data_IF_391698401072
#
_entry.id   IF_391698401072
#
_cell.length_a   1.000
_cell.length_b   1.000
_cell.length_c   1.000
_cell.angle_alpha   90.00
_cell.angle_beta   90.00
_cell.angle_gamma   90.00
#
_symmetry.space_group_name_H-M   'P 1'
#
loop_
_entity.id
_entity.type
_entity.pdbx_description
1 polymer ?
#
# COMPACT_ATOMS: atom_id res chain seq x y z
N UNK A 1 8.69 -1.67 26.74
CA UNK A 1 8.57 -2.91 25.37
C UNK A 1 7.93 -1.87 24.18
N UNK A 2 7.14 -0.69 24.63
CA UNK A 2 5.99 0.35 23.83
C UNK A 2 6.95 1.22 22.72
N UNK A 3 8.25 1.28 22.93
CA UNK A 3 9.11 2.03 22.08
C UNK A 3 9.47 1.19 20.85
N UNK A 4 9.83 0.32 20.97
CA UNK A 4 10.51 -0.75 19.86
C UNK A 4 9.57 -1.13 18.58
N UNK A 5 7.72 -1.46 19.46
CA UNK A 5 7.00 -2.06 19.05
C UNK A 5 6.26 -1.05 17.94
N UNK A 6 6.16 0.49 18.41
CA UNK A 6 6.39 1.85 17.94
C UNK A 6 7.52 1.85 16.77
N UNK A 7 8.15 1.87 16.73
CA UNK A 7 9.50 1.94 15.77
C UNK A 7 9.13 0.90 14.92
N UNK A 8 8.99 0.02 14.91
CA UNK A 8 9.07 -1.33 14.26
C UNK A 8 7.43 -1.13 13.22
N UNK A 9 6.47 -0.29 13.81
CA UNK A 9 5.03 -0.60 13.35
C UNK A 9 5.39 0.46 12.24
N UNK A 10 6.27 1.55 12.44
CA UNK A 10 6.83 2.58 11.85
C UNK A 10 8.08 2.82 10.74
N UNK A 11 8.30 1.28 10.63
CA UNK A 11 8.70 0.70 9.45
C UNK A 11 8.21 0.03 8.80
N UNK A 12 6.97 -0.51 9.01
CA UNK A 12 6.74 -1.26 8.35
C UNK A 12 5.77 -0.47 7.31
N UNK A 13 4.77 0.43 8.35
CA UNK A 13 3.88 1.55 7.23
C UNK A 13 4.74 1.94 6.35
N UNK A 14 5.80 2.57 7.12
CA UNK A 14 6.94 3.04 5.43
C UNK A 14 7.39 2.37 4.15
N UNK A 15 7.41 1.04 4.26
CA UNK A 15 7.56 -0.07 3.10
C UNK A 15 6.24 -0.36 2.67
N UNK A 16 5.15 -0.10 3.31
CA UNK A 16 3.87 -0.36 2.60
C UNK A 16 3.51 0.80 2.01
N UNK A 17 4.28 2.17 2.24
CA UNK A 17 3.37 3.02 1.17
C UNK A 17 4.69 2.92 0.09
N UNK A 18 5.73 2.44 0.69
CA UNK A 18 6.75 2.15 -0.74
C UNK A 18 6.28 1.18 -2.15
N UNK A 19 5.56 -0.24 -1.42
CA UNK A 19 4.57 -0.92 -2.40
C UNK A 19 3.80 -0.01 -2.46
N UNK A 20 3.22 0.65 -2.54
CA UNK A 20 1.57 1.58 -2.67
C UNK A 20 2.34 2.10 -3.66
N UNK A 21 3.62 2.96 -3.67
CA UNK A 21 4.03 3.65 -4.91
C UNK A 21 4.30 2.73 -5.76
N UNK A 22 4.84 1.68 -5.60
CA UNK A 22 5.51 0.98 -7.03
C UNK A 22 4.05 -0.25 -7.72
N UNK A 23 3.20 0.21 -6.71
CA UNK A 23 2.34 -0.77 -7.77
C UNK A 23 1.36 0.76 -8.56
N UNK A 24 0.96 2.05 -7.97
CA UNK A 24 0.65 3.03 -8.45
C UNK A 24 1.68 3.16 -10.21
N UNK A 25 2.60 3.08 -9.79
CA UNK A 25 3.23 3.24 -11.11
C UNK A 25 3.10 1.70 -11.80
N UNK A 26 2.91 0.65 -11.90
CA UNK A 26 2.68 -0.52 -11.79
C UNK A 26 1.17 -0.13 -12.56
N UNK A 27 0.32 0.42 -11.84
CA UNK A 27 -0.91 0.65 -12.93
C UNK A 27 -1.03 2.06 -13.38
N UNK A 28 0.14 3.22 -13.83
CA UNK A 28 0.30 3.78 -14.91
C UNK A 28 0.54 3.44 -15.91
N UNK A 29 1.70 2.63 -16.16
CA UNK A 29 2.74 1.62 -16.71
C UNK A 29 1.69 0.98 -17.83
N UNK A 30 0.52 0.35 -16.86
CA UNK A 30 -0.25 -0.48 -17.95
C UNK A 30 -1.55 0.07 -18.61
N UNK A 31 -1.66 1.21 -17.70
CA UNK A 31 -2.81 2.02 -18.41
C UNK A 31 -2.26 2.79 -19.66
N UNK A 32 -0.84 2.92 -19.70
CA UNK A 32 0.13 3.82 -20.96
C UNK A 32 -0.40 2.08 -21.98
N UNK A 33 0.55 1.57 -21.76
CA UNK A 33 0.42 0.09 -23.08
C UNK A 33 -0.98 -0.19 -23.08
N UNK A 34 -2.06 0.17 -22.22
CA UNK A 34 -3.27 0.22 -22.95
C UNK A 34 -3.66 1.24 -24.33
N UNK A 35 -3.23 2.55 -23.74
CA UNK A 35 -3.37 3.98 -23.99
C UNK A 35 -2.56 3.84 -26.25
N UNK A 36 -1.33 3.36 -25.36
CA UNK A 36 -0.18 3.06 -26.81
C UNK A 36 -1.18 1.56 -27.89
N UNK A 37 -1.66 1.03 -27.64
CA UNK A 37 -2.39 -0.52 -28.03
C UNK A 37 -1.40 -1.30 -28.16
N UNK A 38 -0.46 -1.26 -27.37
CA UNK A 38 0.52 -2.54 -27.51
C UNK A 38 0.65 -3.70 -26.56
N UNK A 39 -0.83 -3.63 -26.00
CA UNK A 39 -1.01 -5.03 -25.41
C UNK A 39 -2.83 -5.69 -25.53
N UNK A 40 -2.72 -6.62 -25.86
CA UNK A 40 -3.89 -7.76 -25.78
C UNK A 40 -4.96 -7.08 -24.86
N UNK A 41 -6.13 -6.52 -25.00
CA UNK A 41 -7.20 -5.97 -24.15
C UNK A 41 -7.45 -6.82 -23.03
N UNK A 42 -7.60 -8.25 -23.09
CA UNK A 42 -7.87 -9.16 -22.39
C UNK A 42 -7.00 -9.85 -20.92
N UNK A 43 -5.63 -9.30 -21.50
CA UNK A 43 -4.29 -9.61 -20.52
C UNK A 43 -4.30 -8.21 -19.54
N UNK A 44 -4.15 -6.62 -20.26
CA UNK A 44 -3.93 -5.62 -19.84
C UNK A 44 -5.00 -5.49 -18.45
N UNK A 45 -6.69 -5.80 -18.78
CA UNK A 45 -7.45 -5.97 -18.02
C UNK A 45 -7.93 -6.50 -16.40
N UNK A 46 -6.91 -8.02 -16.52
CA UNK A 46 -6.46 -9.02 -15.81
C UNK A 46 -5.52 -8.40 -14.82
N UNK A 47 -4.38 -7.66 -15.22
CA UNK A 47 -3.49 -7.04 -15.14
C UNK A 47 -3.73 -6.05 -14.08
N UNK A 48 -4.62 -4.78 -14.47
CA UNK A 48 -4.96 -3.78 -14.15
C UNK A 48 -5.99 -3.98 -12.71
N UNK A 49 -6.64 -5.20 -12.89
CA UNK A 49 -7.70 -5.84 -11.63
C UNK A 49 -7.36 -6.22 -10.54
N UNK A 50 -6.10 -7.25 -10.96
CA UNK A 50 -4.98 -7.71 -9.88
C UNK A 50 -3.93 -6.47 -9.18
N UNK A 51 -4.01 -5.39 -10.12
CA UNK A 51 -3.08 -4.08 -9.64
C UNK A 51 -3.68 -3.31 -8.75
N UNK A 52 -4.81 -3.48 -8.84
CA UNK A 52 -6.12 -2.56 -8.13
C UNK A 52 -6.81 -3.39 -6.76
N UNK A 53 -6.87 -4.19 -6.84
CA UNK A 53 -6.86 -5.42 -5.52
C UNK A 53 -5.85 -5.42 -4.78
N UNK A 54 -4.52 -5.28 -5.19
CA UNK A 54 -3.11 -5.50 -4.35
C UNK A 54 -2.81 -4.07 -3.64
N UNK A 55 -3.41 -3.15 -4.42
CA UNK A 55 -3.62 -1.59 -4.22
C UNK A 55 -3.93 -1.44 -2.44
N UNK A 56 -5.94 -1.74 -2.72
CA UNK A 56 -6.49 -1.75 -1.49
C UNK A 56 -6.19 -2.45 -0.69
N UNK A 57 -5.33 -3.74 -0.94
CA UNK A 57 -5.57 -4.75 0.17
C UNK A 57 -4.07 -3.76 0.66
N UNK A 58 -3.34 -3.41 0.81
CA UNK A 58 -2.08 -2.63 0.75
C UNK A 58 -2.87 -1.09 1.76
N UNK A 59 -3.50 -0.83 0.71
CA UNK A 59 -4.09 0.79 1.73
C UNK A 59 -5.45 0.07 2.85
N UNK A 60 -5.47 -0.88 3.43
CA UNK A 60 -6.31 -1.66 4.14
C UNK A 60 -5.09 -2.03 5.70
N UNK A 61 -3.96 -2.38 4.70
CA UNK A 61 -3.06 -2.73 5.83
C UNK A 61 -2.49 -1.49 6.60
N UNK A 62 -2.35 -0.43 5.45
CA UNK A 62 -1.61 0.72 5.91
C UNK A 62 -2.85 1.60 6.61
N UNK A 63 -4.08 1.97 6.64
CA UNK A 63 -4.98 2.38 7.54
C UNK A 63 -4.75 1.31 8.80
N UNK A 64 -4.93 0.19 8.85
CA UNK A 64 -4.61 -0.48 10.12
C UNK A 64 -3.55 -0.45 11.23
N UNK A 65 -2.10 -0.20 10.38
CA UNK A 65 -0.73 0.33 11.00
C UNK A 65 -1.16 1.23 11.71
N UNK A 66 -1.43 2.70 10.75
CA UNK A 66 -2.18 3.55 11.51
C UNK A 66 -2.71 4.02 12.38
N UNK A 67 -3.94 2.89 12.37
CA UNK A 67 -4.74 2.79 14.13
C UNK A 67 -3.87 2.45 15.26
N UNK A 68 -2.75 1.12 14.87
CA UNK A 68 -2.29 0.79 16.10
C UNK A 68 -1.10 1.48 16.49
N UNK A 69 -0.43 2.07 15.40
CA UNK A 69 0.75 3.60 16.26
C UNK A 69 -0.51 4.52 16.74
N UNK A 70 -0.89 4.79 16.56
CA UNK A 70 -2.31 6.18 16.78
C UNK A 70 -2.43 5.51 18.25
N UNK A 71 -2.80 4.09 18.54
CA UNK A 71 -3.73 3.37 20.21
C UNK A 71 -2.27 3.47 20.87
N UNK A 72 -0.72 3.13 20.29
CA UNK A 72 0.10 3.17 21.35
C UNK A 72 0.81 4.21 21.37
N UNK A 73 0.64 5.23 20.51
CA UNK A 73 1.40 6.62 21.34
C UNK A 73 -0.04 7.03 22.22
N UNK A 74 -1.00 7.18 22.11
CA UNK A 74 -2.27 7.33 23.06
C UNK A 74 -2.09 6.89 24.53
N UNK A 75 -1.49 5.60 24.10
CA UNK A 75 -1.25 4.62 25.49
C UNK A 75 0.29 4.52 26.50
N UNK A 76 0.94 5.76 25.32
CA UNK A 76 1.81 5.81 26.24
C UNK A 76 1.86 7.54 26.54
N UNK A 77 1.06 8.55 26.24
CA UNK A 77 0.89 9.51 26.37
C UNK A 77 -0.14 9.56 27.79
N UNK A 78 -1.13 8.77 28.03
CA UNK A 78 -1.83 8.53 29.23
C UNK A 78 -1.20 7.74 30.43
N UNK A 79 -0.05 7.53 30.20
CA UNK A 79 0.96 7.09 31.61
C UNK A 79 1.80 8.55 31.79
#
# INVERSE_FOLDING_TARGET
MTTQDLQSLRAELHDIEGELHSIAAKIERIEQDRADGRSGAGHVDAELSTAREDQRTYEARRAELRRQIAQLEGTLEGY
#
